data_IF_488435631200
#
_entry.id   IF_488435631200
#
_cell.length_a   1.000
_cell.length_b   1.000
_cell.length_c   1.000
_cell.angle_alpha   90.00
_cell.angle_beta   90.00
_cell.angle_gamma   90.00
#
_symmetry.space_group_name_H-M   'P 1'
#
loop_
_entity.id
_entity.type
_entity.pdbx_description
1 polymer ?
#
# COMPACT_ATOMS: atom_id res chain seq x y z
N UNK A 1 4.79 -10.92 20.78
CA UNK A 1 5.07 -10.30 19.91
C UNK A 1 4.57 -8.86 20.77
N UNK A 2 5.07 -7.99 21.15
CA UNK A 2 4.48 -7.38 22.15
C UNK A 2 3.52 -6.30 22.05
N UNK A 3 2.79 -5.98 22.52
CA UNK A 3 1.87 -5.26 22.27
C UNK A 3 1.83 -4.13 22.19
N UNK A 4 1.00 -2.94 21.19
CA UNK A 4 1.17 -1.26 21.67
C UNK A 4 0.95 -1.38 23.14
N UNK A 5 1.88 -0.02 23.02
CA UNK A 5 2.06 0.95 24.68
C UNK A 5 0.93 2.02 24.28
N UNK A 6 0.84 2.38 25.99
CA UNK A 6 -0.28 3.89 26.01
C UNK A 6 0.82 5.02 26.77
N UNK A 7 0.47 6.13 25.43
CA UNK A 7 0.70 7.24 25.84
C UNK A 7 0.24 8.28 27.20
N UNK A 8 1.13 8.52 27.96
CA UNK A 8 0.23 9.16 28.82
C UNK A 8 1.09 10.19 29.65
N UNK A 9 0.20 11.08 29.68
CA UNK A 9 0.95 12.51 30.94
C UNK A 9 1.17 11.83 32.00
N UNK A 10 2.50 12.50 32.66
CA UNK A 10 2.94 11.74 33.81
C UNK A 10 1.86 12.39 34.61
N UNK A 11 1.20 13.24 35.09
CA UNK A 11 0.88 13.73 36.00
C UNK A 11 -0.37 13.24 36.34
N UNK A 12 -0.97 11.79 35.71
CA UNK A 12 -2.03 11.20 35.46
C UNK A 12 -1.52 9.70 35.42
N UNK A 13 -0.82 9.38 35.52
CA UNK A 13 -0.72 7.96 35.45
C UNK A 13 -1.28 6.79 36.40
N UNK A 14 -1.78 7.61 37.65
CA UNK A 14 -2.18 7.34 38.74
C UNK A 14 -3.47 6.59 38.36
N UNK A 15 -4.09 7.47 37.28
CA UNK A 15 -5.25 7.37 37.52
C UNK A 15 -6.01 5.96 36.31
N UNK A 16 -5.32 5.39 36.06
CA UNK A 16 -5.66 4.10 35.29
C UNK A 16 -4.34 3.08 35.70
N UNK A 17 -5.04 1.71 35.93
CA UNK A 17 -4.45 0.44 35.78
C UNK A 17 -4.59 0.03 34.86
N UNK A 18 -3.47 -0.17 33.90
CA UNK A 18 -3.20 -1.58 32.80
C UNK A 18 -1.77 -2.31 32.40
N UNK A 19 -2.26 -3.61 32.20
CA UNK A 19 -0.99 -4.28 31.73
C UNK A 19 -0.48 -4.00 30.60
N UNK A 20 -1.01 -2.48 29.96
CA UNK A 20 0.09 -2.37 28.56
C UNK A 20 1.32 -1.44 29.14
N UNK A 21 2.66 -1.34 28.39
CA UNK A 21 3.57 -0.83 28.83
C UNK A 21 3.35 0.61 28.76
N UNK A 22 3.49 1.84 29.39
CA UNK A 22 3.53 3.08 29.65
C UNK A 22 4.50 3.43 28.95
N UNK A 23 4.47 5.04 28.20
CA UNK A 23 5.56 5.40 27.71
C UNK A 23 4.75 6.97 28.00
N UNK A 24 6.14 7.90 28.55
CA UNK A 24 5.65 9.13 28.70
C UNK A 24 5.31 9.95 27.21
N UNK A 25 4.51 11.09 27.00
CA UNK A 25 3.62 11.54 25.73
C UNK A 25 4.94 12.18 25.05
N UNK A 26 5.75 13.07 25.84
CA UNK A 26 7.10 13.53 25.38
C UNK A 26 7.90 12.53 24.78
N UNK A 27 8.02 11.28 24.99
CA UNK A 27 9.07 10.37 24.02
C UNK A 27 8.46 9.25 23.28
N UNK A 28 7.85 9.33 22.98
CA UNK A 28 7.10 8.65 21.71
C UNK A 28 6.88 9.57 20.68
N UNK A 29 6.84 9.34 19.56
CA UNK A 29 6.54 9.65 18.04
C UNK A 29 5.24 9.39 17.80
N UNK A 30 4.35 8.06 18.54
CA UNK A 30 2.87 7.70 18.09
C UNK A 30 3.16 6.73 17.67
N UNK A 31 3.80 6.12 17.22
CA UNK A 31 3.78 5.09 16.22
C UNK A 31 3.98 3.64 16.96
N UNK A 32 4.65 3.41 17.84
CA UNK A 32 4.27 2.32 18.78
C UNK A 32 3.08 2.27 20.26
N UNK A 33 1.50 3.71 19.71
CA UNK A 33 1.08 3.42 20.64
C UNK A 33 -0.36 3.28 20.22
N UNK A 34 -1.59 2.08 20.86
CA UNK A 34 -2.68 2.13 21.00
C UNK A 34 -3.81 2.93 21.14
N UNK A 35 -3.43 3.57 22.33
CA UNK A 35 -4.29 4.71 23.01
C UNK A 35 -3.35 5.93 23.28
N UNK A 36 -4.09 7.11 23.86
CA UNK A 36 -3.29 8.29 24.68
C UNK A 36 -4.36 8.63 26.07
N UNK A 37 -3.59 9.03 26.95
CA UNK A 37 -4.15 9.58 28.36
C UNK A 37 -3.23 10.69 28.59
N UNK A 38 -4.16 12.18 28.14
CA UNK A 38 -3.61 13.18 28.57
C UNK A 38 -4.47 13.50 29.78
N UNK A 39 -3.13 14.49 30.19
CA UNK A 39 -3.95 15.65 31.45
C UNK A 39 -4.90 16.67 31.03
N UNK A 40 -5.65 17.39 32.04
CA UNK A 40 -6.39 18.66 31.59
C UNK A 40 -5.41 19.78 30.63
N UNK A 41 -4.45 19.64 31.84
CA UNK A 41 -3.61 20.33 31.55
C UNK A 41 -2.66 20.50 30.24
N UNK A 42 -2.68 19.20 29.87
CA UNK A 42 -1.81 18.96 28.45
C UNK A 42 -2.43 19.39 27.52
N UNK A 43 -3.67 18.24 27.52
CA UNK A 43 -5.22 18.66 26.57
C UNK A 43 -5.23 20.32 25.80
N UNK A 44 -4.98 21.21 27.23
CA UNK A 44 -4.98 22.05 27.04
C UNK A 44 -3.97 23.33 26.09
N UNK A 45 -2.87 22.72 26.65
CA UNK A 45 -1.32 23.16 26.70
C UNK A 45 -1.34 22.36 25.06
N UNK A 46 -2.19 21.82 24.25
CA UNK A 46 -1.65 21.41 22.69
C UNK A 46 -1.71 20.21 22.45
N UNK A 47 -1.59 19.17 23.67
CA UNK A 47 -1.15 17.88 23.61
C UNK A 47 -1.77 17.27 22.29
N UNK A 48 -3.11 17.35 22.79
CA UNK A 48 -4.03 16.80 21.64
C UNK A 48 -4.45 17.35 20.29
N UNK A 49 -3.97 18.36 19.74
CA UNK A 49 -3.45 19.32 18.72
C UNK A 49 -2.03 18.22 17.95
N UNK A 50 -1.09 17.69 18.85
CA UNK A 50 -0.56 17.17 18.31
C UNK A 50 -0.26 15.97 18.06
N UNK A 51 -1.54 15.24 18.70
CA UNK A 51 -2.26 14.19 18.24
C UNK A 51 -2.59 13.89 17.52
N UNK A 52 -3.60 14.69 17.13
CA UNK A 52 -4.95 14.47 16.10
C UNK A 52 -3.80 15.07 14.85
N UNK A 53 -2.53 15.71 14.88
CA UNK A 53 -1.92 16.51 13.43
C UNK A 53 -1.10 14.84 13.23
N UNK A 54 -0.73 14.00 13.93
CA UNK A 54 -0.61 12.79 13.82
C UNK A 54 -1.16 11.83 12.26
N UNK A 55 -1.99 12.11 12.71
CA UNK A 55 -3.59 11.39 11.39
C UNK A 55 -3.58 10.28 11.66
N UNK A 56 -2.82 9.29 12.59
CA UNK A 56 -2.89 8.15 12.98
C UNK A 56 -4.47 7.55 13.96
N UNK A 57 -5.25 8.69 13.94
CA UNK A 57 -6.46 8.26 14.65
C UNK A 57 -6.53 7.52 15.66
N UNK A 58 -5.63 8.18 17.07
CA UNK A 58 -5.39 7.25 17.79
C UNK A 58 -6.79 7.40 18.78
N UNK A 59 -7.19 6.61 19.59
CA UNK A 59 -8.14 7.02 20.69
C UNK A 59 -7.68 7.71 21.77
N UNK A 60 -8.35 9.33 22.31
CA UNK A 60 -7.67 9.66 23.46
C UNK A 60 -8.47 9.99 24.41
N UNK A 61 -8.08 9.44 25.36
CA UNK A 61 -8.82 9.94 27.06
C UNK A 61 -7.92 11.14 27.21
N UNK A 62 -8.73 11.92 28.10
CA UNK A 62 -8.64 12.71 29.32
C UNK A 62 -8.75 12.57 30.79
N UNK A 63 -7.87 12.53 31.22
CA UNK A 63 -8.30 12.42 32.90
C UNK A 63 -8.48 13.35 33.78
N UNK A 64 -9.26 13.80 34.24
CA UNK A 64 -9.85 15.27 35.13
C UNK A 64 -9.24 15.13 36.92
N UNK A 65 -8.54 15.71 37.23
CA UNK A 65 -8.06 16.03 38.83
C UNK A 65 -9.13 16.21 39.68
N UNK A 66 -9.56 16.37 40.43
CA UNK A 66 -10.38 17.03 41.47
C UNK A 66 -10.63 18.10 41.20
N UNK A 67 -10.03 19.47 40.94
CA UNK A 67 -9.72 20.66 40.63
C UNK A 67 -9.53 21.08 39.37
N UNK A 68 -9.37 20.54 38.23
CA UNK A 68 -9.59 20.01 36.64
C UNK A 68 -11.17 19.81 36.24
N UNK A 69 -11.50 20.72 35.58
CA UNK A 69 -12.49 20.42 34.30
C UNK A 69 -12.39 21.29 32.99
N UNK A 70 -12.04 19.68 31.79
CA UNK A 70 -12.11 20.04 30.63
C UNK A 70 -13.12 20.69 30.20
N UNK A 71 -12.71 21.67 29.32
CA UNK A 71 -14.11 22.61 28.44
C UNK A 71 -14.72 21.50 27.47
N UNK A 72 -16.02 21.68 27.52
CA UNK A 72 -16.82 21.13 26.52
C UNK A 72 -16.53 21.02 25.37
N UNK A 73 -16.08 22.18 24.66
CA UNK A 73 -15.22 22.08 23.42
C UNK A 73 -14.30 21.06 22.99
N UNK A 74 -13.98 20.38 23.89
CA UNK A 74 -12.84 19.43 23.55
C UNK A 74 -13.47 17.89 23.57
N UNK A 75 -14.45 17.63 24.39
CA UNK A 75 -15.28 16.67 24.44
C UNK A 75 -15.74 15.70 22.86
N UNK A 76 -15.95 15.83 22.16
CA UNK A 76 -16.59 15.58 20.58
C UNK A 76 -15.16 15.31 19.92
N UNK A 77 -14.20 15.87 20.41
CA UNK A 77 -12.72 15.01 20.26
C UNK A 77 -11.74 13.98 21.13
N UNK A 78 -12.63 13.46 21.85
CA UNK A 78 -12.33 12.35 22.64
C UNK A 78 -12.76 11.37 22.98
N UNK A 79 -12.24 10.16 22.84
CA UNK A 79 -12.61 8.93 23.40
C UNK A 79 -13.83 8.97 24.33
N UNK A 80 -12.96 9.13 25.74
CA UNK A 80 -13.37 9.20 26.96
C UNK A 80 -12.77 10.27 27.84
N UNK A 81 -13.58 10.52 28.60
CA UNK A 81 -12.75 11.50 29.91
C UNK A 81 -12.67 10.30 31.48
N UNK A 82 -11.79 10.27 32.15
CA UNK A 82 -11.66 9.40 33.07
C UNK A 82 -11.17 10.35 34.53
N UNK A 83 -11.71 10.39 35.43
CA UNK A 83 -11.99 11.11 36.58
C UNK A 83 -11.35 10.46 37.76
N UNK A 84 -9.87 11.52 38.20
CA UNK A 84 -8.80 10.52 39.24
C UNK A 84 -9.38 10.87 40.59
N UNK A 85 -9.15 9.86 40.89
CA UNK A 85 -9.33 9.69 42.41
C UNK A 85 -10.54 9.16 42.97
N UNK A 86 -11.35 8.80 42.07
CA UNK A 86 -12.20 8.28 42.42
C UNK A 86 -12.78 6.78 42.52
N UNK A 87 -11.46 5.96 42.48
CA UNK A 87 -11.19 4.67 42.76
C UNK A 87 -11.67 3.92 41.91
N UNK A 88 -11.88 4.28 40.44
CA UNK A 88 -12.66 3.58 38.92
C UNK A 88 -11.21 3.18 38.08
N UNK A 89 -10.09 2.91 38.98
CA UNK A 89 -8.84 2.90 38.30
C UNK A 89 -9.28 1.70 37.10
N UNK A 90 -9.44 0.46 37.85
CA UNK A 90 -9.43 -0.39 36.99
C UNK A 90 -10.34 -0.65 36.00
N UNK A 91 -11.84 0.64 36.15
CA UNK A 91 -12.83 0.26 35.10
C UNK A 91 -12.32 1.12 33.98
N UNK A 92 -11.42 2.48 34.41
CA UNK A 92 -11.21 3.03 33.15
C UNK A 92 -9.67 2.27 32.58
N UNK A 93 -8.91 1.84 33.23
CA UNK A 93 -8.34 0.32 32.51
C UNK A 93 -8.75 -0.25 31.99
N UNK A 94 -9.91 -0.89 32.21
CA UNK A 94 -10.59 -2.00 31.11
C UNK A 94 -11.07 -1.36 29.91
N UNK A 95 -11.77 -0.01 30.54
CA UNK A 95 -12.15 1.54 28.64
C UNK A 95 -11.12 1.19 28.05
N UNK A 96 -9.86 1.71 28.21
CA UNK A 96 -8.65 2.34 27.49
C UNK A 96 -7.75 0.62 26.64
N UNK A 97 -8.10 -0.37 27.27
CA UNK A 97 -8.00 -1.44 26.67
C UNK A 97 -8.69 -1.77 25.47
N UNK A 98 -9.91 -1.72 26.15
CA UNK A 98 -10.83 -2.18 24.60
C UNK A 98 -10.60 -0.94 23.67
N UNK A 99 -10.69 -0.02 23.94
CA UNK A 99 -10.04 1.00 22.99
C UNK A 99 -9.05 0.77 22.12
N UNK A 100 -7.56 0.29 23.05
CA UNK A 100 -6.57 -0.31 22.20
C UNK A 100 -6.49 -1.00 21.51
N UNK A 101 -7.27 -2.46 21.81
CA UNK A 101 -7.17 -3.29 20.77
C UNK A 101 -8.08 -3.16 19.79
N UNK A 102 -9.39 -2.31 20.16
CA UNK A 102 -10.04 -2.03 18.64
C UNK A 102 -9.32 -1.77 18.01
N UNK A 103 -8.53 -0.17 18.19
CA UNK A 103 -7.98 0.27 17.54
C UNK A 103 -6.26 -0.55 16.46
N UNK A 104 -5.69 -1.44 17.32
CA UNK A 104 -4.65 -2.51 17.03
C UNK A 104 -5.66 -3.54 15.78
N UNK A 105 -6.76 -4.00 16.06
CA UNK A 105 -7.24 -4.89 15.23
C UNK A 105 -8.31 -3.73 13.89
N UNK A 106 -8.61 -2.44 14.01
CA UNK A 106 -8.66 -1.78 12.84
C UNK A 106 -6.85 -1.48 12.09
N UNK A 107 -6.18 -1.35 12.38
CA UNK A 107 -5.14 -0.53 12.18
C UNK A 107 -4.28 -2.23 10.91
N UNK A 108 -4.17 -2.98 11.39
CA UNK A 108 -3.91 -4.19 10.80
C UNK A 108 -4.44 -4.80 9.27
N UNK A 109 -3.79 -4.63 8.50
CA UNK A 109 -4.39 -4.99 7.41
C UNK A 109 -4.71 -6.29 6.84
N UNK A 110 -5.61 -6.94 6.31
CA UNK A 110 -6.63 -8.15 6.26
C UNK A 110 -5.35 -9.41 6.60
N UNK A 111 -4.52 -9.50 5.10
CA UNK A 111 -3.02 -10.57 5.23
C UNK A 111 -2.46 -10.85 5.97
N UNK A 112 -1.85 -9.48 6.90
CA UNK A 112 -0.93 -9.41 7.85
C UNK A 112 -1.75 -9.81 8.73
N UNK A 113 -2.73 -9.04 9.63
CA UNK A 113 -3.64 -9.81 10.67
C UNK A 113 -4.04 -10.96 10.89
N UNK A 114 -4.25 -11.48 9.64
CA UNK A 114 -4.16 -13.28 9.54
C UNK A 114 -3.15 -13.84 9.46
N UNK A 115 -1.85 -13.83 9.46
CA UNK A 115 -0.72 -14.02 9.23
C UNK A 115 -0.38 -14.53 10.81
N UNK A 116 0.05 -12.79 11.49
CA UNK A 116 0.16 -12.51 13.06
C UNK A 116 -0.67 -13.85 13.65
N UNK A 117 -2.12 -13.90 13.58
CA UNK A 117 -2.70 -14.78 14.33
C UNK A 117 -2.61 -16.16 13.57
N UNK A 118 -2.31 -16.41 12.86
CA UNK A 118 -1.79 -17.81 12.49
C UNK A 118 -0.31 -18.29 13.27
N UNK A 119 0.53 -17.33 12.80
CA UNK A 119 1.97 -17.84 13.54
C UNK A 119 1.70 -17.59 15.30
N UNK A 120 0.77 -17.53 15.73
CA UNK A 120 0.73 -17.05 17.38
C UNK A 120 0.20 -18.43 18.11
N UNK A 121 -1.10 -18.99 16.94
CA UNK A 121 -1.08 -20.41 17.28
C UNK A 121 -0.31 -21.48 17.45
N UNK A 122 1.12 -21.32 17.15
CA UNK A 122 2.02 -22.07 17.18
C UNK A 122 2.11 -23.72 16.75
N UNK A 123 1.61 -23.64 15.52
CA UNK A 123 0.94 -24.79 15.13
C UNK A 123 2.76 -25.50 14.41
N UNK A 124 2.15 -27.17 14.81
CA UNK A 124 3.17 -27.97 14.42
C UNK A 124 3.41 -28.42 12.75
N UNK A 125 4.44 -27.61 12.25
CA UNK A 125 4.51 -27.65 10.77
C UNK A 125 4.79 -28.98 9.91
N UNK A 126 4.22 -29.93 9.18
CA UNK A 126 4.68 -31.04 8.72
C UNK A 126 4.42 -31.41 7.41
N UNK A 127 4.46 -29.79 6.55
CA UNK A 127 4.21 -29.61 5.21
C UNK A 127 5.37 -28.58 4.92
N UNK A 128 5.23 -27.99 3.78
CA UNK A 128 6.35 -27.21 3.19
C UNK A 128 6.11 -25.65 3.71
N UNK A 129 7.21 -24.80 4.12
CA UNK A 129 8.71 -25.06 3.31
C UNK A 129 9.72 -26.29 4.45
N UNK A 130 10.30 -27.19 3.74
CA UNK A 130 11.59 -28.10 4.61
C UNK A 130 11.64 -27.34 6.05
N UNK A 131 11.70 -26.48 5.91
CA UNK A 131 12.93 -25.56 7.82
C UNK A 131 12.13 -26.05 8.76
N UNK A 132 10.52 -25.90 7.93
CA UNK A 132 9.14 -25.95 9.31
C UNK A 132 9.82 -25.44 10.48
N UNK A 133 9.56 -23.87 9.81
CA UNK A 133 9.14 -22.75 11.10
C UNK A 133 10.93 -22.48 11.71
N UNK A 134 11.72 -23.16 11.07
CA UNK A 134 13.44 -22.68 10.72
C UNK A 134 14.18 -23.61 11.57
N UNK A 135 13.33 -24.94 12.29
CA UNK A 135 13.49 -25.90 12.72
C UNK A 135 15.23 -26.26 12.24
N UNK A 136 15.40 -26.69 11.02
CA UNK A 136 16.37 -27.36 10.09
C UNK A 136 17.27 -26.23 9.93
N UNK A 137 17.09 -25.40 10.04
CA UNK A 137 18.64 -24.70 10.14
C UNK A 137 19.06 -24.26 11.26
N UNK A 138 19.03 -24.60 12.28
CA UNK A 138 18.90 -24.70 13.77
C UNK A 138 19.78 -25.88 14.00
N UNK A 139 19.75 -26.75 13.12
CA UNK A 139 20.51 -27.85 12.98
C UNK A 139 22.37 -28.00 12.77
N UNK A 140 22.87 -26.49 12.05
CA UNK A 140 23.60 -26.40 11.37
C UNK A 140 24.74 -25.04 11.59
N UNK A 141 25.81 -25.32 11.32
CA UNK A 141 26.14 -23.65 12.21
C UNK A 141 26.38 -22.76 11.61
N UNK A 142 26.04 -22.64 10.25
CA UNK A 142 25.94 -22.10 9.46
C UNK A 142 24.48 -21.43 9.29
N UNK A 143 23.19 -22.68 9.37
CA UNK A 143 22.27 -22.51 9.61
C UNK A 143 21.49 -21.70 10.72
N UNK A 144 22.10 -21.91 12.38
CA UNK A 144 22.02 -20.95 13.28
C UNK A 144 22.60 -20.25 13.05
N UNK A 145 23.08 -19.38 12.29
CA UNK A 145 23.71 -17.99 12.27
C UNK A 145 22.78 -17.24 11.20
N UNK A 146 22.18 -17.67 10.65
CA UNK A 146 20.95 -17.66 9.68
C UNK A 146 20.22 -17.28 10.42
N UNK A 147 19.40 -18.25 10.86
CA UNK A 147 18.30 -18.29 11.82
C UNK A 147 18.37 -16.80 12.88
N UNK A 148 19.70 -16.84 13.63
CA UNK A 148 19.65 -15.95 14.56
C UNK A 148 20.03 -14.49 14.07
N UNK A 149 20.27 -14.36 12.78
CA UNK A 149 20.41 -13.07 11.85
C UNK A 149 18.78 -12.55 11.44
N UNK A 150 17.77 -13.27 10.99
CA UNK A 150 17.09 -13.07 11.04
C UNK A 150 15.50 -13.22 11.95
N UNK A 151 15.97 -13.57 12.69
CA UNK A 151 15.02 -14.01 13.68
C UNK A 151 14.20 -15.18 13.62
N UNK A 152 13.28 -15.57 14.35
CA UNK A 152 12.12 -16.75 14.45
C UNK A 152 11.11 -16.44 14.00
N UNK A 153 10.55 -15.46 13.75
CA UNK A 153 9.38 -14.89 13.03
C UNK A 153 9.25 -14.90 11.88
N UNK A 154 10.33 -14.51 10.91
CA UNK A 154 10.59 -14.56 9.87
C UNK A 154 9.92 -15.98 9.35
N UNK A 155 11.18 -17.17 9.85
CA UNK A 155 10.77 -18.44 9.22
C UNK A 155 9.17 -19.08 9.67
N UNK A 156 8.72 -18.29 10.91
CA UNK A 156 7.23 -18.87 11.26
C UNK A 156 6.34 -18.58 10.48
N UNK A 157 6.71 -17.37 10.20
CA UNK A 157 5.91 -16.96 8.47
C UNK A 157 5.68 -17.64 7.19
N UNK A 158 7.27 -17.69 7.25
CA UNK A 158 7.64 -18.49 5.76
C UNK A 158 6.00 -20.15 5.65
N UNK A 159 5.02 -19.87 5.27
CA UNK A 159 3.96 -21.02 5.03
C UNK A 159 3.74 -21.44 3.74
N UNK A 160 2.88 -22.25 3.35
CA UNK A 160 2.24 -22.78 2.38
C UNK A 160 0.65 -22.70 1.69
N UNK A 161 0.43 -23.35 1.02
CA UNK A 161 -0.93 -23.35 0.57
C UNK A 161 -1.65 -24.71 1.46
N UNK A 162 -1.00 -25.55 2.07
CA UNK A 162 -1.55 -26.26 3.27
C UNK A 162 -1.92 -25.69 4.45
N UNK A 163 -1.50 -24.21 4.46
CA UNK A 163 -2.45 -23.74 5.71
C UNK A 163 -3.54 -22.69 5.35
N UNK A 164 -4.35 -23.62 5.09
CA UNK A 164 -5.79 -23.08 4.47
C UNK A 164 -6.58 -22.26 5.27
N UNK A 165 -5.95 -22.19 6.48
CA UNK A 165 -6.72 -21.27 7.43
C UNK A 165 -5.93 -19.62 6.92
N UNK A 166 -5.13 -19.59 6.29
CA UNK A 166 -5.29 -18.32 5.35
C UNK A 166 -5.50 -17.99 4.23
N UNK A 167 -6.22 -19.06 3.62
CA UNK A 167 -6.83 -18.91 2.10
C UNK A 167 -5.67 -19.67 0.83
N UNK A 168 -5.61 -18.81 0.29
CA UNK A 168 -5.25 -18.86 -1.70
C UNK A 168 -4.75 -17.60 -2.16
N UNK A 169 -3.70 -17.89 -2.13
CA UNK A 169 -3.18 -16.45 -3.08
C UNK A 169 -3.44 -16.71 -4.71
N UNK A 170 -3.22 -17.88 -4.93
CA UNK A 170 -3.29 -17.73 -6.72
C UNK A 170 -4.63 -18.22 -7.50
N UNK A 171 -6.44 -18.23 -6.51
CA UNK A 171 -7.09 -17.92 -7.36
C UNK A 171 -7.74 -17.01 -6.25
N UNK A 172 -7.35 -16.37 -5.06
CA UNK A 172 -7.88 -15.10 -4.34
C UNK A 172 -8.89 -15.64 -3.55
N UNK A 173 -8.09 -16.70 -2.23
CA UNK A 173 -9.73 -17.13 -1.24
C UNK A 173 -9.04 -16.36 -0.09
N UNK A 174 -9.94 -16.19 1.00
CA UNK A 174 -9.87 -15.89 2.17
C UNK A 174 -8.82 -14.52 1.82
N UNK A 175 -7.69 -14.58 3.30
CA UNK A 175 -6.91 -13.69 3.45
C UNK A 175 -6.27 -12.57 2.14
N UNK A 176 -5.38 -13.31 1.16
CA UNK A 176 -5.24 -12.78 0.34
C UNK A 176 -6.69 -12.18 -0.63
N UNK A 177 -7.40 -12.26 -0.68
CA UNK A 177 -8.38 -11.96 -1.65
C UNK A 177 -9.20 -10.68 -0.74
N UNK A 178 -9.03 -10.35 0.44
CA UNK A 178 -9.55 -9.48 1.56
C UNK A 178 -8.30 -8.77 1.16
N UNK A 179 -6.99 -9.17 1.36
CA UNK A 179 -6.03 -8.05 1.26
C UNK A 179 -6.06 -7.05 -0.32
N UNK A 180 -6.11 -7.80 -0.75
CA UNK A 180 -6.15 -7.61 -2.49
C UNK A 180 -7.86 -6.25 -2.68
N UNK A 181 -8.74 -7.24 -2.16
CA UNK A 181 -9.94 -6.08 -1.93
C UNK A 181 -9.73 -4.90 -1.59
N UNK A 182 -8.52 -4.74 -0.30
CA UNK A 182 -8.56 -3.54 0.33
C UNK A 182 -7.85 -2.53 -0.38
N UNK A 183 -6.74 -2.96 -0.59
CA UNK A 183 -5.82 -2.31 -1.58
C UNK A 183 -6.43 -1.95 -3.01
N UNK A 184 -7.44 -2.89 -3.50
CA UNK A 184 -8.55 -1.78 -4.82
C UNK A 184 -9.05 -0.61 -3.83
N UNK A 185 -9.63 -0.93 -2.97
CA UNK A 185 -9.91 0.52 -2.28
C UNK A 185 -9.21 1.29 -2.18
N UNK A 186 -8.09 1.25 -1.63
CA UNK A 186 -6.81 2.07 -1.25
C UNK A 186 -6.94 2.97 -3.12
N UNK A 187 -6.26 2.01 -3.51
CA UNK A 187 -5.81 2.73 -4.92
C UNK A 187 -6.77 2.70 -6.41
N UNK A 188 -8.38 3.29 -5.38
CA UNK A 188 -9.42 3.23 -5.99
C UNK A 188 -9.21 2.35 -7.68
N UNK A 189 -9.43 1.39 -7.99
CA UNK A 189 -9.17 0.49 -8.61
C UNK A 189 -10.39 -0.64 -8.30
N UNK A 190 -10.94 -1.04 -9.61
CA UNK A 190 -11.85 -2.32 -9.61
C UNK A 190 -11.54 -3.68 -9.25
N UNK A 191 -10.00 -4.04 -9.15
CA UNK A 191 -9.50 -4.97 -8.78
C UNK A 191 -7.55 -4.58 -8.19
N UNK A 192 -7.27 -5.20 -7.86
CA UNK A 192 -5.90 -5.32 -7.13
C UNK A 192 -5.12 -6.30 -7.07
N UNK A 193 -4.10 -6.83 -8.16
CA UNK A 193 -3.40 -8.32 -7.90
C UNK A 193 -2.16 -8.11 -7.02
N UNK A 194 -1.81 -9.65 -6.64
CA UNK A 194 -0.25 -8.93 -5.84
C UNK A 194 0.40 -9.48 -6.63
N UNK A 195 1.46 -9.50 -6.86
CA UNK A 195 2.31 -9.81 -7.66
C UNK A 195 4.13 -9.85 -6.69
N UNK A 196 4.51 -10.93 -6.85
CA UNK A 196 5.51 -11.69 -5.83
C UNK A 196 6.97 -11.46 -6.67
N UNK A 197 6.90 -11.10 -7.78
CA UNK A 197 7.89 -11.28 -9.03
C UNK A 197 8.14 -9.64 -9.18
N UNK A 198 8.06 -8.59 -9.19
CA UNK A 198 8.19 -7.66 -9.33
C UNK A 198 7.48 -6.97 -10.47
N UNK A 199 7.48 -5.59 -10.26
CA UNK A 199 6.97 -5.13 -11.95
C UNK A 199 7.21 -5.85 -13.35
N UNK A 200 8.65 -6.39 -13.45
CA UNK A 200 8.57 -7.38 -14.55
C UNK A 200 7.96 -8.52 -15.13
N UNK A 201 7.17 -8.73 -14.01
CA UNK A 201 6.17 -10.03 -14.18
C UNK A 201 5.11 -9.25 -14.42
N UNK A 202 4.78 -8.51 -13.47
CA UNK A 202 3.07 -7.88 -13.76
C UNK A 202 3.06 -7.46 -15.41
N UNK A 203 4.19 -6.85 -15.57
CA UNK A 203 4.10 -6.39 -17.28
C UNK A 203 3.76 -7.58 -18.25
N UNK A 204 4.15 -8.42 -17.71
CA UNK A 204 3.97 -9.87 -18.63
C UNK A 204 2.66 -10.19 -18.19
N UNK A 205 2.14 -10.17 -17.26
CA UNK A 205 0.99 -11.05 -17.11
C UNK A 205 -0.08 -9.53 -17.53
N UNK A 206 -0.09 -8.74 -17.70
CA UNK A 206 -1.10 -7.54 -18.46
C UNK A 206 -0.42 -7.97 -19.81
N UNK A 207 0.58 -7.90 -20.50
CA UNK A 207 0.64 -8.26 -21.43
C UNK A 207 0.43 -9.10 -22.22
N UNK A 208 0.93 -10.57 -21.56
CA UNK A 208 -0.15 -11.93 -22.43
C UNK A 208 -1.13 -12.26 -21.92
N UNK A 209 -1.67 -11.44 -21.62
CA UNK A 209 -3.57 -11.01 -20.93
C UNK A 209 -3.94 -10.84 -22.43
N UNK A 210 -3.41 -9.29 -22.51
CA UNK A 210 -3.93 -8.26 -23.52
C UNK A 210 -3.90 -9.09 -25.20
N UNK A 211 -2.86 -8.98 -25.25
CA UNK A 211 -2.09 -9.16 -26.72
C UNK A 211 -1.76 -10.67 -27.50
N UNK A 212 -2.02 -10.91 -28.32
CA UNK A 212 -2.28 -11.51 -28.88
C UNK A 212 -1.04 -11.78 -30.69
N UNK A 213 -0.25 -12.61 -31.33
CA UNK A 213 0.36 -12.24 -32.30
C UNK A 213 -0.03 -11.42 -33.45
N UNK A 214 0.71 -10.18 -34.02
CA UNK A 214 -0.05 -9.37 -35.34
C UNK A 214 -0.86 -8.05 -34.64
N UNK A 215 -1.15 -8.37 -33.03
CA UNK A 215 -2.20 -7.28 -33.07
C UNK A 215 -1.44 -5.88 -32.79
N UNK A 216 -1.29 -4.64 -32.98
CA UNK A 216 -1.00 -3.52 -32.87
C UNK A 216 -0.65 -3.09 -31.31
N UNK A 217 0.78 -2.57 -31.15
CA UNK A 217 0.41 -1.95 -29.59
C UNK A 217 1.41 -0.91 -29.97
N UNK A 218 0.43 0.44 -29.49
CA UNK A 218 1.43 1.61 -29.17
C UNK A 218 2.10 1.78 -28.48
N UNK A 219 3.34 2.40 -28.58
CA UNK A 219 4.61 1.92 -27.64
C UNK A 219 5.74 2.83 -27.40
N UNK A 220 5.57 3.56 -26.11
CA UNK A 220 6.09 4.14 -25.53
C UNK A 220 7.92 3.91 -25.97
N UNK A 221 8.79 5.00 -26.36
CA UNK A 221 10.00 4.17 -26.97
C UNK A 221 11.01 4.61 -25.30
N UNK A 222 10.58 4.99 -24.11
CA UNK A 222 11.12 4.62 -23.04
C UNK A 222 10.82 3.39 -22.37
N UNK A 223 9.94 3.27 -22.95
CA UNK A 223 9.26 1.18 -22.60
C UNK A 223 10.28 0.55 -21.36
N UNK A 224 10.07 0.27 -20.34
CA UNK A 224 11.04 -0.94 -19.70
C UNK A 224 11.14 -2.11 -20.33
N UNK A 225 12.71 -2.68 -20.29
CA UNK A 225 13.07 -4.38 -20.89
C UNK A 225 11.79 -5.02 -20.82
N UNK A 226 11.12 -5.09 -19.76
CA UNK A 226 10.00 -6.30 -19.30
C UNK A 226 8.95 -5.58 -20.56
N UNK A 227 8.56 -4.81 -20.53
CA UNK A 227 7.82 -4.35 -21.76
C UNK A 227 7.46 -4.54 -23.23
N UNK A 228 9.27 -4.60 -23.57
CA UNK A 228 9.60 -5.17 -24.76
C UNK A 228 9.50 -6.90 -25.15
N UNK A 229 10.27 -7.51 -23.53
CA UNK A 229 10.11 -9.24 -23.61
C UNK A 229 8.67 -9.28 -23.93
N UNK A 230 7.68 -8.92 -23.04
CA UNK A 230 6.62 -9.19 -22.96
C UNK A 230 5.49 -8.85 -23.94
N UNK A 231 5.63 -7.81 -24.55
CA UNK A 231 4.30 -7.53 -25.92
C UNK A 231 5.11 -7.73 -26.93
N UNK A 232 6.42 -7.73 -26.84
CA UNK A 232 6.95 -7.84 -28.52
C UNK A 232 7.15 -9.24 -28.69
N UNK A 233 8.02 -10.17 -28.06
CA UNK A 233 8.81 -11.14 -28.14
C UNK A 233 7.68 -12.32 -27.50
N UNK A 234 7.12 -12.09 -26.49
CA UNK A 234 6.89 -13.45 -26.10
C UNK A 234 5.36 -13.22 -26.95
N UNK A 235 3.94 -11.89 -26.04
CA UNK A 235 2.83 -11.84 -27.49
C UNK A 235 3.20 -11.80 -28.93
N UNK A 236 4.03 -11.56 -29.41
CA UNK A 236 4.22 -11.32 -31.04
C UNK A 236 3.69 -9.95 -31.65
N UNK A 237 3.31 -9.29 -30.32
CA UNK A 237 2.64 -7.75 -30.92
C UNK A 237 3.84 -7.01 -31.93
N UNK A 238 2.80 -6.23 -32.62
CA UNK A 238 3.54 -5.19 -33.98
C UNK A 238 3.75 -3.73 -33.08
N UNK A 239 4.76 -3.63 -32.91
CA UNK A 239 4.80 -1.75 -31.91
C UNK A 239 4.57 -0.80 -33.06
N UNK A 240 3.79 0.00 -33.03
CA UNK A 240 3.90 1.54 -33.67
C UNK A 240 4.54 2.32 -32.05
N UNK A 241 6.27 2.68 -32.87
CA UNK A 241 6.95 3.45 -31.67
C UNK A 241 6.33 4.83 -31.56
N UNK A 242 6.55 6.04 -30.06
CA UNK A 242 6.37 6.68 -30.23
C UNK A 242 7.49 6.98 -29.87
N UNK A 243 7.83 8.69 -30.50
CA UNK A 243 9.14 9.16 -29.91
C UNK A 243 9.38 9.93 -28.98
N UNK A 244 10.60 9.86 -28.47
CA UNK A 244 10.70 10.80 -26.71
C UNK A 244 11.62 11.58 -26.80
N UNK A 245 11.39 13.06 -26.23
CA UNK A 245 12.18 13.52 -25.95
C UNK A 245 13.33 13.43 -24.77
N UNK A 246 14.16 14.05 -25.24
CA UNK A 246 15.71 14.07 -24.69
C UNK A 246 16.20 15.45 -24.50
N UNK A 247 16.93 15.82 -23.41
CA UNK A 247 18.05 17.39 -23.27
C UNK A 247 19.10 17.06 -22.98
N UNK A 248 20.00 17.97 -23.19
CA UNK A 248 21.22 18.42 -23.56
C UNK A 248 22.09 17.41 -22.45
N UNK A 249 21.25 16.77 -21.25
CA UNK A 249 21.71 16.20 -20.07
C UNK A 249 21.59 14.23 -20.64
N UNK A 250 20.71 13.93 -21.32
CA UNK A 250 20.56 12.99 -21.62
C UNK A 250 19.21 12.53 -20.45
N UNK A 251 18.63 13.66 -20.33
CA UNK A 251 17.16 12.65 -19.27
C UNK A 251 16.23 12.37 -20.21
N UNK A 252 15.80 11.63 -19.51
CA UNK A 252 14.78 10.46 -20.17
C UNK A 252 13.39 11.37 -20.07
N UNK A 253 12.87 12.17 -21.11
CA UNK A 253 11.40 12.97 -21.14
C UNK A 253 10.55 12.01 -21.21
N UNK A 254 9.42 13.03 -21.30
CA UNK A 254 8.00 12.14 -22.23
C UNK A 254 8.27 11.90 -23.66
N UNK A 255 6.92 11.19 -23.89
CA UNK A 255 6.21 11.17 -25.42
C UNK A 255 6.32 12.94 -25.93
N UNK A 256 6.44 13.20 -27.53
CA UNK A 256 6.53 14.35 -27.83
C UNK A 256 5.13 14.77 -27.97
N UNK A 257 4.29 15.95 -27.93
CA UNK A 257 3.27 16.42 -27.51
C UNK A 257 2.35 15.91 -29.54
N UNK A 258 2.93 15.84 -30.07
CA UNK A 258 2.81 15.80 -31.84
C UNK A 258 2.44 13.76 -31.76
N UNK A 259 2.46 13.29 -31.02
CA UNK A 259 2.57 11.67 -31.23
C UNK A 259 1.40 11.50 -30.37
N UNK A 260 0.87 12.84 -29.45
CA UNK A 260 -0.87 11.71 -29.14
C UNK A 260 -1.85 12.62 -30.32
N UNK A 261 -1.56 12.74 -31.53
CA UNK A 261 -2.71 13.56 -32.47
C UNK A 261 -3.19 12.28 -33.14
N UNK A 262 -4.13 12.35 -33.11
CA UNK A 262 -4.96 10.77 -33.85
C UNK A 262 -4.39 11.27 -35.59
N UNK A 263 -3.97 12.20 -35.99
CA UNK A 263 -3.66 12.10 -37.68
C UNK A 263 -2.25 11.39 -37.82
N UNK A 264 -1.17 11.71 -36.90
CA UNK A 264 0.02 11.14 -36.73
C UNK A 264 -0.08 9.76 -36.65
N UNK A 265 -0.70 9.23 -35.37
CA UNK A 265 -0.67 7.84 -35.07
C UNK A 265 -1.71 6.95 -36.08
N UNK A 266 -2.39 7.65 -37.02
CA UNK A 266 -2.79 7.21 -38.08
C UNK A 266 -1.65 6.96 -39.43
N UNK A 267 -0.83 7.75 -39.14
CA UNK A 267 0.16 7.71 -40.55
C UNK A 267 0.86 6.74 -39.96
N UNK A 268 1.55 6.96 -38.75
CA UNK A 268 2.13 5.58 -38.12
C UNK A 268 1.63 4.15 -38.62
N UNK A 269 0.49 4.04 -37.93
CA UNK A 269 -0.34 2.94 -38.12
C UNK A 269 -0.44 2.66 -39.93
N UNK A 270 -0.92 3.42 -40.73
CA UNK A 270 -0.41 3.35 -42.44
C UNK A 270 0.99 2.67 -42.64
N UNK A 271 1.83 3.05 -42.34
CA UNK A 271 3.20 2.47 -42.52
C UNK A 271 3.08 0.90 -42.05
N UNK A 272 2.73 1.04 -40.96
CA UNK A 272 3.01 -0.56 -40.24
C UNK A 272 2.10 -1.53 -40.60
N UNK A 273 1.00 -1.18 -40.89
CA UNK A 273 -0.44 -2.10 -40.86
C UNK A 273 -1.55 -1.40 -41.61
N UNK A 274 -1.31 -0.81 -43.15
CA UNK A 274 -2.20 -0.05 -43.71
C UNK A 274 -3.74 -0.46 -43.72
N UNK A 275 -4.23 -2.03 -43.52
CA UNK A 275 -5.67 -2.41 -43.76
C UNK A 275 -6.10 -2.03 -42.55
N UNK A 276 -5.22 -1.90 -41.42
CA UNK A 276 -6.12 -1.45 -39.82
C UNK A 276 -6.02 0.05 -39.37
N UNK A 277 -5.61 0.96 -40.69
CA UNK A 277 -5.52 2.30 -40.66
C UNK A 277 -6.74 3.40 -40.22
N UNK A 278 -7.97 2.37 -41.13
CA UNK A 278 -9.32 2.87 -40.77
C UNK A 278 -9.97 2.22 -39.89
N UNK A 279 -9.40 1.31 -38.87
CA UNK A 279 -10.31 0.76 -37.81
C UNK A 279 -10.43 1.81 -36.63
N UNK A 280 -11.78 1.72 -36.12
CA UNK A 280 -12.13 2.67 -35.16
C UNK A 280 -10.49 2.69 -33.82
N UNK A 281 -10.05 1.66 -33.72
CA UNK A 281 -9.55 1.09 -32.64
C UNK A 281 -8.45 0.36 -32.92
N UNK A 282 -7.05 1.07 -33.55
CA UNK A 282 -6.35 0.19 -34.25
C UNK A 282 -5.17 -0.53 -33.25
N UNK A 283 -5.09 -0.19 -32.29
CA UNK A 283 -4.34 -0.76 -30.92
C UNK A 283 -5.24 -1.60 -30.30
N UNK A 284 -4.77 -2.79 -29.82
CA UNK A 284 -5.40 -3.75 -28.72
C UNK A 284 -4.72 -2.68 -27.23
N UNK A 285 -3.36 -2.36 -27.46
CA UNK A 285 -3.10 -2.50 -26.17
C UNK A 285 -1.88 -0.53 -26.55
N UNK A 286 -2.21 0.68 -25.43
CA UNK A 286 -0.94 1.89 -25.16
C UNK A 286 -0.29 0.95 -23.90
N UNK A 287 1.09 0.82 -24.08
CA UNK A 287 2.05 0.88 -22.88
C UNK A 287 2.84 2.41 -23.09
N UNK A 288 2.60 2.84 -21.91
CA UNK A 288 3.26 4.13 -21.89
C UNK A 288 3.98 4.13 -19.97
N UNK A 289 5.14 4.87 -20.18
CA UNK A 289 5.56 5.05 -18.40
C UNK A 289 5.11 6.46 -18.26
N UNK A 290 4.19 6.13 -16.69
CA UNK A 290 3.69 7.15 -16.73
C UNK A 290 4.73 8.09 -15.70
N UNK A 291 5.51 7.38 -15.03
CA UNK A 291 6.60 8.43 -14.67
C UNK A 291 8.14 8.01 -15.49
N UNK A 292 8.91 8.95 -15.87
CA UNK A 292 10.55 8.00 -16.59
C UNK A 292 11.29 8.12 -14.59
N UNK A 293 12.29 7.72 -15.53
CA UNK A 293 13.33 7.68 -13.87
C UNK A 293 13.93 8.90 -13.67
N UNK A 294 13.85 9.92 -14.65
CA UNK A 294 14.34 11.16 -14.35
C UNK A 294 13.48 12.62 -13.97
N UNK A 295 12.10 11.75 -13.11
CA UNK A 295 10.95 12.48 -13.12
C UNK A 295 10.41 13.49 -14.15
N UNK A 296 10.50 12.87 -14.65
CA UNK A 296 8.95 13.20 -15.86
C UNK A 296 7.62 12.64 -15.56
N UNK A 297 6.41 13.54 -15.41
CA UNK A 297 5.54 12.40 -14.92
C UNK A 297 4.56 13.06 -15.70
N UNK A 298 3.45 12.08 -16.25
CA UNK A 298 2.85 12.71 -17.43
C UNK A 298 1.55 13.01 -16.61
N UNK A 299 0.69 13.55 -17.51
CA UNK A 299 -0.76 13.82 -17.02
C UNK A 299 -1.86 12.92 -17.43
N UNK A 300 -1.81 12.15 -17.00
CA UNK A 300 -2.63 10.99 -17.41
C UNK A 300 -4.28 11.26 -17.70
N UNK A 301 -4.76 12.05 -17.33
CA UNK A 301 -6.29 12.42 -18.09
C UNK A 301 -6.01 12.63 -19.35
N UNK A 302 -4.85 14.04 -19.48
CA UNK A 302 -4.48 14.10 -20.78
C UNK A 302 -4.29 13.28 -22.08
N UNK A 303 -3.41 11.67 -21.66
CA UNK A 303 -3.19 10.55 -22.50
C UNK A 303 -4.21 10.09 -22.60
N UNK A 304 -5.29 9.23 -21.44
CA UNK A 304 -6.83 9.08 -22.21
C UNK A 304 -7.58 10.09 -23.04
N UNK A 305 -7.70 10.89 -22.53
CA UNK A 305 -8.54 11.90 -23.80
C UNK A 305 -8.27 12.20 -24.99
N UNK A 306 -6.41 11.75 -24.79
CA UNK A 306 -5.95 11.89 -26.72
C UNK A 306 -6.25 10.68 -27.33
N UNK A 307 -5.49 9.55 -26.38
CA UNK A 307 -5.36 8.44 -27.36
C UNK A 307 -6.09 7.04 -26.86
N UNK A 308 -7.47 7.20 -25.60
CA UNK A 308 -8.31 6.59 -25.11
C UNK A 308 -8.75 5.43 -26.28
N UNK A 309 -9.70 6.61 -27.16
CA UNK A 309 -10.90 6.15 -28.15
C UNK A 309 -10.59 5.35 -29.25
N UNK A 310 -8.98 5.46 -29.48
CA UNK A 310 -8.11 4.66 -30.44
C UNK A 310 -7.81 3.68 -29.94
N UNK A 311 -7.39 3.23 -28.67
CA UNK A 311 -6.93 1.70 -28.22
C UNK A 311 -7.97 1.30 -26.93
N UNK A 312 -7.97 -0.19 -26.73
CA UNK A 312 -9.08 -1.16 -26.35
C UNK A 312 -8.63 -1.07 -24.44
N UNK A 313 -7.39 -0.99 -24.21
CA UNK A 313 -6.76 -1.23 -23.60
C UNK A 313 -5.57 0.34 -23.21
N UNK A 314 -5.08 0.74 -22.08
CA UNK A 314 -4.02 1.59 -21.81
C UNK A 314 -3.16 1.19 -20.73
N UNK A 315 -2.17 0.48 -20.43
CA UNK A 315 -1.41 0.18 -19.23
C UNK A 315 -0.09 1.79 -19.42
N UNK A 316 -0.99 1.84 -17.60
CA UNK A 316 0.49 3.09 -17.43
C UNK A 316 1.29 2.10 -16.85
N UNK A 317 2.68 2.01 -17.09
CA UNK A 317 3.56 1.33 -16.47
C UNK A 317 4.32 2.18 -15.62
N UNK A 318 3.65 2.37 -13.76
CA UNK A 318 3.86 3.57 -13.44
C UNK A 318 4.74 3.10 -12.10
N UNK A 319 5.93 2.13 -12.51
CA UNK A 319 6.84 1.61 -11.46
C UNK A 319 7.60 2.82 -10.48
N UNK A 320 8.02 4.34 -11.16
CA UNK A 320 8.85 4.97 -10.34
C UNK A 320 7.86 6.15 -9.97
N UNK A 321 6.42 5.84 -9.57
CA UNK A 321 5.48 6.39 -9.20
C UNK A 321 4.37 5.61 -8.46
N UNK A 322 3.31 6.29 -8.21
CA UNK A 322 2.34 5.39 -7.55
C UNK A 322 1.62 6.29 -6.41
N UNK A 323 2.14 7.33 -5.81
CA UNK A 323 2.24 7.96 -4.80
C UNK A 323 1.64 9.55 -5.14
N UNK A 324 1.35 9.80 -6.62
CA UNK A 324 0.45 10.93 -6.74
C UNK A 324 -0.81 10.58 -6.75
N UNK A 325 -1.33 9.54 -6.26
CA UNK A 325 -2.54 9.48 -6.08
C UNK A 325 -3.18 10.07 -4.69
N UNK A 326 -2.27 10.37 -3.81
CA UNK A 326 -2.38 10.48 -2.49
C UNK A 326 -1.77 12.02 -2.14
N UNK A 327 -1.13 12.86 -3.21
CA UNK A 327 -0.69 14.38 -2.93
C UNK A 327 -1.29 14.94 -3.81
N UNK A 328 -2.22 15.80 -3.30
CA UNK A 328 -3.42 16.63 -4.02
C UNK A 328 -2.83 17.34 -5.65
N UNK A 329 -1.70 18.01 -5.28
CA UNK A 329 -0.81 18.72 -6.12
C UNK A 329 -1.15 17.72 -7.36
N UNK A 330 -0.60 16.47 -7.27
CA UNK A 330 -0.43 15.74 -8.35
C UNK A 330 -1.79 15.14 -8.96
N UNK A 331 -2.92 14.81 -8.16
CA UNK A 331 -4.12 14.03 -8.62
C UNK A 331 -3.82 14.19 -10.51
N UNK A 332 -3.96 15.06 -11.04
CA UNK A 332 -4.06 15.23 -12.52
C UNK A 332 -2.83 14.01 -13.32
N UNK A 333 -1.92 13.46 -12.52
CA UNK A 333 -0.97 12.71 -12.92
C UNK A 333 -1.67 11.21 -12.40
N UNK A 334 -2.48 11.19 -11.48
CA UNK A 334 -3.03 10.09 -10.77
C UNK A 334 -4.03 9.04 -12.10
N UNK A 335 -3.70 8.11 -12.33
CA UNK A 335 -4.75 7.15 -13.27
C UNK A 335 -6.21 6.88 -12.68
N UNK A 336 -6.25 6.52 -11.08
CA UNK A 336 -7.17 6.04 -10.43
C UNK A 336 -7.71 7.22 -9.59
N UNK A 337 -7.72 9.04 -10.12
CA UNK A 337 -8.26 9.87 -9.88
C UNK A 337 -9.85 9.80 -9.76
N UNK A 338 -10.24 9.67 -11.20
CA UNK A 338 -11.32 10.01 -11.78
C UNK A 338 -12.55 8.78 -11.86
N UNK A 339 -12.47 7.56 -11.45
CA UNK A 339 -13.43 6.73 -11.23
C UNK A 339 -14.83 7.61 -10.53
#
# INVERSE_FOLDING_TARGET
METLKIAISDSVMQCINTQRNLVALENSDLTDVAAVVLSVQDALGGALDKVEQSAFGLPVFVAEACDQRLPAEYLPRLTGVFACGDGNQDFYGKQLESAAQKYEAELLPPFFGSLQAYVQQGNAAFDCPGHQGGQFFRRHPTGRQFFDYFGEALFRADLCNADVSMGDLLIHEGAPCAAQQHAAKVFNADKTYFVLNGTSSSNKVVLNALLAPGDLVLFDRNNHKSNHHGALIQAGATPVYLETARNPFGFIGGIDAHCFEEKYLRDLVRDVAPARAGERRPFRLAVIQLGTYDGTIYNARQVVDKIGHLCDYILFDSAWVGYEQFIPMMKECSRCCWS
#
